data_IF_561888241900
#
_entry.id   IF_561888241900
#
_cell.length_a   1.000
_cell.length_b   1.000
_cell.length_c   1.000
_cell.angle_alpha   90.00
_cell.angle_beta   90.00
_cell.angle_gamma   90.00
#
_symmetry.space_group_name_H-M   'P 1'
#
loop_
_entity.id
_entity.type
_entity.pdbx_description
1 polymer ?
#
# COMPACT_ATOMS: atom_id res chain seq x y z
N UNK A 1 3.53 -34.41 31.39
CA UNK A 1 2.66 -33.95 29.95
C UNK A 1 2.70 -32.13 30.19
N UNK A 2 2.54 -31.21 31.35
CA UNK A 2 2.33 -30.32 30.86
C UNK A 2 3.58 -29.25 30.03
N UNK A 3 4.80 -29.55 30.38
CA UNK A 3 5.98 -29.63 29.57
C UNK A 3 6.08 -28.97 27.96
N UNK A 4 5.32 -29.07 27.14
CA UNK A 4 4.88 -28.99 25.71
C UNK A 4 4.08 -27.77 25.60
N UNK A 5 3.01 -27.16 26.37
CA UNK A 5 2.55 -25.76 25.62
C UNK A 5 3.86 -25.10 25.33
N UNK A 6 3.13 -24.80 23.76
CA UNK A 6 4.34 -23.51 23.57
C UNK A 6 3.98 -22.29 24.06
N UNK A 7 4.87 -21.63 24.36
CA UNK A 7 4.73 -20.45 25.10
C UNK A 7 3.81 -19.31 24.02
N UNK A 8 3.17 -18.60 24.81
CA UNK A 8 2.38 -17.63 24.06
C UNK A 8 3.11 -16.60 23.34
N UNK A 9 2.86 -16.46 22.01
CA UNK A 9 3.60 -15.07 21.50
C UNK A 9 2.98 -14.14 20.92
N UNK A 10 4.01 -13.40 21.80
CA UNK A 10 3.85 -11.76 22.14
C UNK A 10 3.90 -10.77 20.51
N UNK A 11 2.34 -9.86 20.81
CA UNK A 11 2.12 -9.53 19.86
C UNK A 11 3.56 -9.05 18.92
N UNK A 12 4.46 -8.29 19.34
CA UNK A 12 5.75 -7.66 19.04
C UNK A 12 6.38 -9.13 18.39
N UNK A 13 6.08 -10.07 18.46
CA UNK A 13 6.90 -11.17 17.79
C UNK A 13 5.91 -11.40 16.53
N UNK A 14 4.83 -11.24 16.14
CA UNK A 14 4.37 -11.27 15.06
C UNK A 14 4.16 -10.18 13.77
N UNK A 15 5.17 -10.53 13.05
CA UNK A 15 5.21 -9.80 11.84
C UNK A 15 3.66 -9.83 10.64
N UNK A 16 3.27 -8.17 11.42
CA UNK A 16 1.70 -8.47 10.60
C UNK A 16 2.62 -7.79 9.01
N UNK A 17 2.10 -8.53 8.15
CA UNK A 17 2.48 -7.51 6.85
C UNK A 17 0.96 -7.28 6.30
N UNK A 18 0.86 -5.65 5.76
CA UNK A 18 -0.19 -5.13 4.80
C UNK A 18 -0.55 -6.10 3.93
N UNK A 19 -1.24 -6.41 3.66
CA UNK A 19 -2.40 -7.69 2.38
C UNK A 19 -2.02 -8.70 2.28
N UNK A 20 -1.68 -9.79 3.89
CA UNK A 20 -1.87 -10.84 4.13
C UNK A 20 -3.50 -11.61 4.04
N UNK A 21 -3.76 -12.34 3.63
CA UNK A 21 -5.42 -13.12 3.25
C UNK A 21 -6.10 -13.20 4.33
N UNK A 22 -5.65 -13.48 5.20
CA UNK A 22 -6.12 -14.15 6.50
C UNK A 22 -6.44 -13.09 7.37
N UNK A 23 -5.84 -12.05 7.12
CA UNK A 23 -6.01 -10.44 7.57
C UNK A 23 -7.81 -9.96 7.24
N UNK A 24 -8.78 -9.41 8.02
CA UNK A 24 -10.12 -8.58 7.99
C UNK A 24 -9.26 -7.54 7.08
N UNK A 25 -10.21 -7.46 5.82
CA UNK A 25 -9.87 -6.25 5.26
C UNK A 25 -10.42 -5.12 5.67
N UNK A 26 -11.33 -4.99 6.42
CA UNK A 26 -11.85 -3.81 7.70
C UNK A 26 -10.92 -3.36 8.53
N UNK A 27 -9.66 -3.98 9.09
CA UNK A 27 -8.21 -3.55 9.09
C UNK A 27 -7.49 -2.37 8.11
N UNK A 28 -7.34 -3.12 7.41
CA UNK A 28 -6.73 -2.05 6.31
C UNK A 28 -7.65 -1.19 6.08
N UNK A 29 -9.25 -0.76 5.90
CA UNK A 29 -10.08 0.24 5.66
C UNK A 29 -9.63 1.20 6.75
N UNK A 30 -9.44 0.47 7.55
CA UNK A 30 -9.64 1.58 8.99
C UNK A 30 -8.06 2.24 9.01
N UNK A 31 -6.87 1.93 8.76
CA UNK A 31 -5.58 2.24 8.55
C UNK A 31 -5.63 2.81 7.48
N UNK A 32 -6.28 2.79 6.39
CA UNK A 32 -6.21 3.60 5.35
C UNK A 32 -6.48 4.33 5.16
N UNK A 33 -7.93 4.83 6.07
CA UNK A 33 -8.61 5.87 6.65
C UNK A 33 -8.22 6.89 6.82
N UNK A 34 -7.46 6.31 7.90
CA UNK A 34 -6.79 7.48 9.05
C UNK A 34 -5.63 7.95 8.03
N UNK A 35 -5.03 6.97 7.27
CA UNK A 35 -3.46 7.39 6.46
C UNK A 35 -4.03 8.90 5.72
N UNK A 36 -4.78 7.93 5.19
CA UNK A 36 -5.48 9.05 4.29
C UNK A 36 -6.66 10.63 4.71
N UNK A 37 -7.13 10.51 5.74
CA UNK A 37 -7.75 11.20 6.27
C UNK A 37 -9.27 11.38 5.78
N UNK A 38 -9.63 10.20 5.12
CA UNK A 38 -10.76 9.81 4.63
C UNK A 38 -11.77 8.58 4.58
N UNK A 39 -12.61 8.69 4.39
CA UNK A 39 -13.27 7.34 4.36
C UNK A 39 -12.64 6.20 2.62
N UNK A 40 -12.24 5.07 4.02
CA UNK A 40 -11.19 4.62 2.50
C UNK A 40 -12.13 2.40 2.88
N UNK A 41 -12.67 2.29 1.39
CA UNK A 41 -12.97 0.43 2.28
C UNK A 41 -12.17 -0.24 0.82
N UNK A 42 -11.84 -1.13 1.66
CA UNK A 42 -11.17 -2.52 0.67
C UNK A 42 -11.85 -3.78 0.84
N UNK A 43 -11.87 -4.55 -0.18
CA UNK A 43 -12.13 -5.44 0.16
C UNK A 43 -11.43 -6.25 -1.21
N UNK A 44 -11.20 -7.69 -0.34
CA UNK A 44 -10.24 -8.84 -1.29
C UNK A 44 -11.24 -9.69 -2.08
N UNK A 45 -10.68 -9.91 -3.43
CA UNK A 45 -11.67 -11.18 -3.66
C UNK A 45 -10.94 -12.57 -3.88
N UNK A 46 -11.40 -13.93 -3.38
CA UNK A 46 -11.00 -14.87 -3.84
C UNK A 46 -10.95 -15.52 -4.84
N UNK A 47 -11.26 -15.41 -5.59
CA UNK A 47 -11.42 -15.48 -7.26
C UNK A 47 -10.19 -15.41 -8.44
N UNK A 48 -10.11 -13.73 -7.92
CA UNK A 48 -8.77 -13.10 -8.72
C UNK A 48 -7.44 -12.80 -7.90
N UNK A 49 -7.58 -13.51 -6.50
CA UNK A 49 -6.37 -13.31 -5.50
C UNK A 49 -6.17 -11.35 -5.44
N UNK A 50 -6.82 -11.12 -5.18
CA UNK A 50 -6.64 -8.76 -5.50
C UNK A 50 -7.85 -8.51 -4.74
N UNK A 51 -7.15 -6.99 -4.68
CA UNK A 51 -7.92 -6.51 -3.30
C UNK A 51 -8.68 -4.98 -4.51
N UNK A 52 -9.27 -4.87 -4.38
CA UNK A 52 -10.31 -3.55 -4.54
C UNK A 52 -10.20 -2.30 -3.56
N UNK A 53 -9.59 -1.37 -3.53
CA UNK A 53 -9.69 -0.15 -2.75
C UNK A 53 -10.87 0.81 -3.38
N UNK A 54 -11.99 1.65 -2.27
CA UNK A 54 -12.62 2.98 -3.54
C UNK A 54 -12.81 3.52 -2.23
N UNK A 55 -12.14 5.01 -2.54
CA UNK A 55 -12.43 6.18 -2.08
C UNK A 55 -13.47 6.73 -2.38
N UNK A 56 -14.65 7.67 -1.91
CA UNK A 56 -15.49 8.24 -1.92
C UNK A 56 -15.07 9.68 -2.32
N UNK A 57 -14.00 10.43 -1.55
CA UNK A 57 -13.59 11.84 -1.21
C UNK A 57 -11.93 12.12 -1.53
N UNK A 58 -11.39 12.64 -2.52
CA UNK A 58 -10.24 12.35 -2.59
C UNK A 58 -9.77 14.31 -2.01
N UNK A 59 -8.33 13.81 -1.74
CA UNK A 59 -7.58 15.19 -0.44
C UNK A 59 -6.47 15.06 -1.05
N UNK A 60 -5.60 16.06 -0.48
CA UNK A 60 -4.34 16.30 -0.76
C UNK A 60 -3.26 14.77 0.23
N UNK A 61 -3.90 14.32 0.68
CA UNK A 61 -3.10 12.73 0.71
C UNK A 61 -2.98 12.29 -0.43
N UNK A 62 -3.99 11.52 -0.71
CA UNK A 62 -4.62 10.93 -2.02
C UNK A 62 -3.46 11.93 -2.97
N UNK A 63 -3.99 13.05 -3.84
CA UNK A 63 -3.21 13.60 -4.91
C UNK A 63 -1.78 13.97 -4.97
N UNK A 64 -1.63 14.23 -3.73
CA UNK A 64 -0.05 14.72 -3.55
C UNK A 64 0.99 13.87 -2.45
N UNK A 65 0.59 13.71 -1.31
CA UNK A 65 1.27 13.43 -0.51
C UNK A 65 1.69 11.94 -0.49
N UNK A 66 1.42 10.98 -0.90
CA UNK A 66 1.03 9.46 -1.74
C UNK A 66 1.00 9.53 -2.82
N UNK A 67 1.23 10.30 -3.44
CA UNK A 67 0.76 10.43 -5.31
C UNK A 67 2.55 10.27 -5.79
N UNK A 68 2.97 9.83 -6.78
CA UNK A 68 3.81 9.89 -7.88
C UNK A 68 3.11 10.53 -9.18
N UNK A 69 3.81 11.61 -9.49
CA UNK A 69 3.50 12.56 -10.73
C UNK A 69 4.22 12.61 -11.89
N UNK A 70 3.63 10.98 -12.32
CA UNK A 70 4.84 10.44 -13.98
C UNK A 70 4.69 11.34 -15.24
N UNK A 71 5.24 11.38 -16.10
CA UNK A 71 5.05 11.85 -17.41
C UNK A 71 4.17 11.20 -17.86
N UNK A 72 3.62 9.89 -17.85
CA UNK A 72 2.68 9.05 -18.67
C UNK A 72 1.47 9.38 -17.71
N UNK A 73 1.07 9.56 -16.62
CA UNK A 73 0.38 9.34 -15.64
C UNK A 73 0.64 9.76 -13.93
N UNK A 74 -0.61 10.03 -13.26
CA UNK A 74 -0.28 10.32 -11.96
C UNK A 74 -0.83 8.88 -11.19
N UNK A 75 -0.33 8.91 -10.69
CA UNK A 75 -0.29 7.56 -9.67
C UNK A 75 -0.44 8.01 -8.33
N UNK A 76 -1.64 8.09 -8.03
CA UNK A 76 -2.24 8.47 -6.72
C UNK A 76 -2.30 7.70 -5.51
N UNK A 77 -2.40 8.00 -4.40
CA UNK A 77 -2.62 7.25 -3.06
C UNK A 77 -3.21 6.07 -2.66
N UNK A 78 -4.06 6.17 -3.75
CA UNK A 78 -5.28 4.77 -3.89
C UNK A 78 -4.36 3.94 -4.81
N UNK A 79 -4.16 4.28 -5.88
CA UNK A 79 -3.38 3.29 -6.65
C UNK A 79 -2.44 2.64 -6.30
N UNK A 80 -1.42 3.76 -5.41
CA UNK A 80 -0.31 2.88 -4.48
C UNK A 80 -0.34 2.23 -3.73
N UNK A 81 -1.73 2.19 -3.00
CA UNK A 81 -2.18 1.34 -1.68
C UNK A 81 -2.79 0.32 -2.29
N UNK A 82 -3.31 -0.12 -3.38
CA UNK A 82 -3.42 -1.36 -4.38
C UNK A 82 -2.04 -1.60 -4.58
N UNK A 83 -1.30 -1.86 -4.58
CA UNK A 83 0.17 -1.95 -4.73
C UNK A 83 0.82 -2.20 -3.77
N UNK A 84 0.49 -1.43 -2.75
CA UNK A 84 1.33 -1.89 -1.30
C UNK A 84 0.61 -3.13 -0.61
N UNK A 85 -1.17 -3.43 -1.01
CA UNK A 85 -1.50 -4.43 -0.32
C UNK A 85 -1.77 -5.52 -1.17
N UNK A 86 -0.84 -5.74 -2.65
CA UNK A 86 -0.56 -7.11 -2.92
C UNK A 86 1.51 -7.24 -3.21
N UNK A 87 2.33 -6.30 -2.46
CA UNK A 87 3.43 -5.94 -2.32
C UNK A 87 4.54 -5.57 -4.27
N UNK A 88 3.59 -5.02 -5.24
CA UNK A 88 3.95 -4.55 -6.28
C UNK A 88 3.77 -3.20 -6.02
N UNK A 89 4.92 -2.88 -7.36
CA UNK A 89 5.39 -1.56 -8.00
C UNK A 89 4.31 -1.36 -9.35
N UNK A 90 3.54 -0.48 -9.45
CA UNK A 90 3.70 0.05 -10.94
C UNK A 90 4.66 0.06 -12.01
N UNK A 91 4.44 -0.46 -13.32
CA UNK A 91 5.33 -0.16 -14.04
C UNK A 91 4.52 1.56 -14.47
N UNK A 92 6.54 2.09 -14.35
CA UNK A 92 5.87 3.60 -14.96
C UNK A 92 7.00 3.58 -16.04
N UNK A 93 6.50 4.59 -17.30
CA UNK A 93 7.55 4.60 -18.41
C UNK A 93 6.91 6.31 -18.81
N UNK A 94 8.35 6.43 -19.38
CA UNK A 94 8.19 8.10 -20.30
C UNK A 94 8.94 8.13 -21.09
N UNK A 95 8.51 9.08 -22.45
CA UNK A 95 8.89 9.14 -23.19
C UNK A 95 10.47 10.03 -23.76
N UNK A 96 11.27 9.20 -24.49
CA UNK A 96 12.45 10.10 -24.77
C UNK A 96 12.58 9.82 -26.23
N UNK A 97 13.52 10.79 -26.76
CA UNK A 97 14.05 10.64 -28.07
C UNK A 97 15.40 10.13 -28.23
N UNK A 98 15.42 9.14 -29.37
CA UNK A 98 16.18 8.43 -29.43
C UNK A 98 16.49 8.44 -31.06
N UNK A 99 17.55 9.32 -31.67
CA UNK A 99 17.62 9.26 -33.34
C UNK A 99 16.40 9.91 -34.31
N UNK A 100 15.85 10.66 -33.35
CA UNK A 100 14.66 11.46 -33.60
C UNK A 100 13.55 10.69 -33.97
N UNK A 101 13.36 9.97 -32.88
CA UNK A 101 12.21 9.08 -33.12
C UNK A 101 11.84 8.90 -31.40
N UNK A 102 10.57 9.03 -30.94
CA UNK A 102 9.99 9.19 -29.75
C UNK A 102 10.29 7.22 -29.08
N UNK A 103 11.22 7.05 -28.13
CA UNK A 103 10.63 5.50 -27.96
C UNK A 103 9.67 5.90 -26.09
N UNK A 104 9.34 4.53 -26.09
CA UNK A 104 8.97 4.76 -24.82
C UNK A 104 10.13 3.71 -23.87
N UNK A 105 10.32 4.40 -22.91
CA UNK A 105 11.40 3.43 -21.70
C UNK A 105 10.75 3.51 -20.35
N UNK A 106 11.34 2.55 -19.13
CA UNK A 106 10.70 2.99 -18.20
C UNK A 106 11.41 3.91 -17.09
N UNK A 107 10.90 4.52 -16.61
CA UNK A 107 11.09 5.62 -15.85
C UNK A 107 11.38 5.45 -14.52
N UNK A 108 12.98 4.78 -14.28
CA UNK A 108 13.52 4.75 -13.36
C UNK A 108 13.46 5.29 -12.09
N UNK A 109 13.54 6.62 -12.04
CA UNK A 109 13.16 8.18 -11.30
C UNK A 109 11.75 7.66 -10.45
N UNK A 110 10.52 7.40 -11.37
CA UNK A 110 9.48 7.81 -10.73
C UNK A 110 8.71 6.14 -10.35
N UNK A 111 9.72 5.06 -11.05
CA UNK A 111 9.62 3.21 -10.12
C UNK A 111 10.12 3.77 -9.00
N UNK A 112 11.53 4.51 -8.46
CA UNK A 112 12.05 4.66 -7.30
C UNK A 112 10.91 5.61 -5.91
N UNK A 113 10.13 6.50 -7.04
CA UNK A 113 9.32 7.22 -6.07
C UNK A 113 8.02 6.40 -5.49
N UNK A 114 7.67 5.03 -6.53
CA UNK A 114 6.56 4.83 -6.28
C UNK A 114 7.40 3.30 -4.90
N UNK A 115 8.17 3.11 -5.09
CA UNK A 115 8.54 1.91 -4.38
C UNK A 115 8.61 3.18 -2.82
N UNK A 116 8.69 4.03 -2.82
CA UNK A 116 9.37 4.71 -1.55
C UNK A 116 8.06 5.15 -0.60
N UNK A 117 6.81 5.58 -1.72
CA UNK A 117 5.60 5.52 -1.43
C UNK A 117 4.90 4.37 -0.61
N UNK A 118 5.20 3.94 -1.77
CA UNK A 118 4.63 1.96 -0.97
C UNK A 118 5.02 1.45 0.41
N UNK A 119 6.13 1.72 0.23
CA UNK A 119 7.17 1.33 1.82
C UNK A 119 6.62 1.72 2.74
N UNK A 120 6.57 3.24 2.70
CA UNK A 120 6.00 4.41 3.56
C UNK A 120 4.45 3.87 3.77
N UNK A 121 3.39 3.21 3.16
CA UNK A 121 1.73 3.19 3.08
C UNK A 121 2.42 1.88 3.80
N UNK A 122 3.13 0.56 3.52
CA UNK A 122 3.27 -0.41 4.27
C UNK A 122 3.82 -0.02 5.97
N UNK A 123 4.77 0.31 5.83
CA UNK A 123 5.05 0.78 7.33
C UNK A 123 4.04 1.44 8.56
N UNK A 124 3.25 2.33 7.78
CA UNK A 124 2.60 3.03 8.28
C UNK A 124 1.19 2.21 8.48
N UNK A 125 1.07 1.12 7.80
CA UNK A 125 0.07 -0.25 8.80
C UNK A 125 0.58 -0.56 9.90
N UNK A 126 1.93 -0.88 10.07
CA UNK A 126 2.76 -1.73 11.14
C UNK A 126 2.65 -0.61 12.29
N UNK A 127 3.10 0.54 11.92
CA UNK A 127 2.79 1.32 13.02
C UNK A 127 1.73 1.84 13.61
N UNK A 128 0.49 2.04 12.47
CA UNK A 128 -0.66 2.21 13.23
C UNK A 128 -1.41 0.93 14.10
N UNK A 129 -1.04 -0.19 13.85
CA UNK A 129 -1.11 -1.29 14.19
C UNK A 129 -0.64 -1.61 15.55
N UNK A 130 0.63 -1.12 15.67
CA UNK A 130 1.29 -1.24 17.21
C UNK A 130 0.76 -0.54 18.06
N UNK A 131 0.44 0.87 17.40
CA UNK A 131 -0.43 2.32 18.09
C UNK A 131 -1.88 2.11 18.41
N UNK A 132 -2.06 0.78 18.21
CA UNK A 132 -3.97 0.04 18.76
C UNK A 132 -3.32 -0.60 19.79
N UNK A 133 -2.39 -0.97 19.96
CA UNK A 133 -2.30 -2.13 21.11
C UNK A 133 -1.88 -1.35 22.64
N UNK A 134 -1.29 -0.02 22.50
CA UNK A 134 -1.38 0.58 23.78
C UNK A 134 -2.38 1.06 24.28
N UNK A 135 -3.89 0.65 23.49
CA UNK A 135 -4.65 1.28 24.04
C UNK A 135 -6.15 -0.19 24.34
N UNK A 136 -5.25 -0.94 24.48
CA UNK A 136 -6.45 -2.38 24.92
C UNK A 136 -6.02 -2.93 26.37
#
# INVERSE_FOLDING_TARGET
LEEARPRRIEFEELDFNLGERWIPTGIYARCASHLFDTDVNINYSESSDDFSVTCNQQNVHIWDKYAVKAESRTFDGVALLKHALVNTTPDITKKIMVDGNEVKVRDMEAVQMANTKIDEIRTAFTDWLHAQNDAF
#
